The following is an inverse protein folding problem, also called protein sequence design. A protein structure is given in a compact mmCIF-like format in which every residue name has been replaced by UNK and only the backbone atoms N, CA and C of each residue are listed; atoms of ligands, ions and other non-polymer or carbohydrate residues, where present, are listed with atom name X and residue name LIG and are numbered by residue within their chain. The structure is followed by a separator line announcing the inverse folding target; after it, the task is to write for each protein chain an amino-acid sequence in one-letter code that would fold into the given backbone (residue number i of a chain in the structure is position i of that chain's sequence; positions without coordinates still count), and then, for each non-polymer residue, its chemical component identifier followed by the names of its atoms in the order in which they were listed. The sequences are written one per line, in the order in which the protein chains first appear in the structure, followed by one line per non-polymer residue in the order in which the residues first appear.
data_IF_449767867772
#
_entry.id   IF_449767867772
#
_cell.length_a   1.000
_cell.length_b   1.000
_cell.length_c   1.000
_cell.angle_alpha   90.00
_cell.angle_beta   90.00
_cell.angle_gamma   90.00
#
_symmetry.space_group_name_H-M   'P 1'
#
loop_
_entity.id
_entity.type
_entity.pdbx_description
1 polymer ?
#
# COMPACT_ATOMS: atom_id res chain seq x y z
N UNK A 1 17.71 35.51 -13.95
CA UNK A 1 17.47 35.29 -15.40
C UNK A 1 16.11 34.43 -16.34
N UNK A 2 15.18 35.10 -16.41
CA UNK A 2 13.59 34.98 -16.31
C UNK A 2 13.91 34.20 -17.52
N UNK A 3 12.13 33.07 -17.87
CA UNK A 3 12.23 32.00 -18.32
C UNK A 3 11.08 32.58 -19.55
N UNK A 4 10.86 32.66 -20.02
CA UNK A 4 10.29 33.16 -21.46
C UNK A 4 8.73 32.55 -21.08
N UNK A 5 7.84 32.87 -20.69
CA UNK A 5 6.14 32.64 -20.92
C UNK A 5 5.97 32.54 -22.54
N UNK A 6 5.78 31.27 -23.16
CA UNK A 6 4.81 31.09 -24.38
C UNK A 6 4.39 29.99 -24.51
N UNK A 7 2.83 30.14 -24.67
CA UNK A 7 2.35 29.66 -24.95
C UNK A 7 2.33 28.44 -26.39
N UNK A 8 1.83 27.27 -27.08
CA UNK A 8 0.55 26.79 -26.81
C UNK A 8 0.96 25.30 -26.94
N UNK A 9 -0.39 24.15 -26.50
CA UNK A 9 -0.24 23.31 -26.94
C UNK A 9 -1.93 23.58 -27.86
N UNK A 10 -1.68 23.54 -28.70
CA UNK A 10 -3.09 23.89 -30.13
C UNK A 10 -4.08 23.39 -29.69
N UNK A 11 -4.70 22.05 -28.98
CA UNK A 11 -5.94 22.01 -28.33
C UNK A 11 -6.62 22.96 -27.08
N UNK A 12 -6.32 23.40 -26.23
CA UNK A 12 -6.92 24.16 -25.95
C UNK A 12 -7.92 23.72 -24.54
N UNK A 13 -7.39 22.84 -23.61
CA UNK A 13 -8.41 22.14 -22.73
C UNK A 13 -7.84 23.41 -21.38
N UNK A 14 -8.50 24.51 -21.24
CA UNK A 14 -8.21 25.68 -19.51
C UNK A 14 -8.40 24.50 -18.73
N UNK A 15 -8.96 23.58 -18.68
CA UNK A 15 -9.22 22.79 -17.46
C UNK A 15 -7.84 21.99 -17.02
N UNK A 16 -6.78 21.95 -17.65
CA UNK A 16 -5.77 21.09 -16.95
C UNK A 16 -4.57 21.96 -16.69
N UNK A 17 -4.95 23.85 -16.92
CA UNK A 17 -3.61 24.81 -16.15
C UNK A 17 -4.06 25.02 -15.30
N UNK A 18 -4.86 24.59 -13.87
CA UNK A 18 -4.87 24.70 -12.95
C UNK A 18 -4.89 23.73 -12.01
N UNK A 19 -4.78 22.28 -12.64
CA UNK A 19 -4.01 20.82 -12.46
C UNK A 19 -2.29 21.05 -12.45
N UNK A 20 -2.14 21.59 -13.42
CA UNK A 20 -0.57 21.99 -13.71
C UNK A 20 0.31 22.78 -12.67
N UNK A 21 -0.85 24.11 -12.25
CA UNK A 21 -0.20 24.79 -11.05
C UNK A 21 -0.33 24.50 -10.02
N UNK A 22 -1.45 24.08 -9.60
CA UNK A 22 -1.72 22.94 -8.28
C UNK A 22 -0.73 21.63 -7.57
N UNK A 23 0.26 20.71 -9.47
CA UNK A 23 0.50 19.63 -8.79
C UNK A 23 1.13 19.03 -7.80
N UNK A 24 1.74 19.97 -7.06
CA UNK A 24 2.81 19.53 -5.49
C UNK A 24 1.08 19.03 -4.89
N UNK A 25 0.16 19.98 -5.03
CA UNK A 25 -0.88 19.21 -4.28
C UNK A 25 -1.82 18.38 -5.22
N UNK A 26 -1.74 17.97 -6.16
CA UNK A 26 -2.19 16.96 -6.65
C UNK A 26 -1.79 16.41 -7.03
N UNK A 27 -0.89 15.92 -6.44
CA UNK A 27 -0.21 14.40 -6.79
C UNK A 27 -0.40 13.35 -5.73
N UNK A 28 -1.88 13.97 -5.38
CA UNK A 28 -2.46 12.77 -4.48
C UNK A 28 -3.27 12.07 -5.45
N UNK A 29 -4.03 12.29 -5.76
CA UNK A 29 -4.84 12.58 -7.35
C UNK A 29 -4.33 11.72 -8.75
N UNK A 30 -3.19 11.15 -8.33
CA UNK A 30 -2.21 10.57 -9.67
C UNK A 30 -2.77 10.79 -10.90
N UNK A 31 -2.78 12.27 -11.01
CA UNK A 31 -2.06 13.22 -11.99
C UNK A 31 -0.57 13.04 -12.40
N UNK A 32 -0.25 13.65 -13.24
CA UNK A 32 1.27 14.11 -13.65
C UNK A 32 1.00 14.53 -14.93
N UNK A 33 1.51 16.24 -14.37
CA UNK A 33 1.87 17.62 -15.82
C UNK A 33 2.45 16.85 -16.70
N UNK A 34 2.31 17.09 -18.04
CA UNK A 34 3.46 16.43 -19.12
C UNK A 34 4.60 17.20 -18.83
N UNK A 35 5.68 16.54 -19.87
CA UNK A 35 6.96 17.10 -19.53
C UNK A 35 6.64 18.47 -19.88
N UNK A 36 7.70 19.71 -19.71
CA UNK A 36 7.43 21.06 -20.33
C UNK A 36 8.32 21.20 -21.76
N UNK A 37 8.58 20.02 -22.45
CA UNK A 37 8.89 20.05 -23.59
C UNK A 37 8.75 18.30 -23.73
N UNK A 38 8.11 17.97 -24.89
CA UNK A 38 8.44 16.53 -25.38
C UNK A 38 9.04 16.22 -25.76
N UNK A 39 9.58 16.80 -26.51
CA UNK A 39 11.25 16.91 -27.27
C UNK A 39 12.28 15.91 -26.31
N UNK A 40 12.31 17.00 -25.80
CA UNK A 40 13.44 17.28 -24.38
C UNK A 40 13.47 16.00 -23.59
N UNK A 41 11.95 16.16 -23.12
CA UNK A 41 12.10 14.82 -22.33
C UNK A 41 12.48 13.61 -22.75
N UNK A 42 12.00 13.01 -24.14
CA UNK A 42 12.62 11.70 -25.12
C UNK A 42 14.06 11.66 -25.47
N UNK A 43 14.65 13.17 -25.01
CA UNK A 43 15.75 12.80 -25.32
C UNK A 43 16.66 12.87 -24.06
N UNK A 44 15.81 13.15 -23.27
CA UNK A 44 16.27 12.81 -21.64
C UNK A 44 16.54 11.50 -21.10
N UNK A 45 15.14 11.22 -21.69
CA UNK A 45 14.84 9.76 -21.06
C UNK A 45 15.93 8.68 -21.70
N UNK A 46 16.16 9.29 -23.58
CA UNK A 46 16.83 8.26 -23.97
C UNK A 46 18.47 8.74 -23.54
N UNK A 47 18.99 9.48 -23.03
CA UNK A 47 20.10 9.38 -22.35
C UNK A 47 20.52 8.76 -21.02
N UNK A 48 19.30 8.76 -20.40
CA UNK A 48 19.25 7.69 -19.17
C UNK A 48 19.51 6.10 -19.69
N UNK A 49 19.19 5.82 -20.74
CA UNK A 49 19.14 4.37 -21.24
C UNK A 49 20.71 3.72 -20.34
N UNK A 50 21.99 4.00 -20.18
CA UNK A 50 23.05 4.20 -19.31
C UNK A 50 23.05 3.30 -18.47
N UNK A 51 21.36 4.06 -17.99
CA UNK A 51 21.71 4.02 -15.91
C UNK A 51 20.55 2.50 -15.77
N UNK A 52 20.04 2.32 -16.90
CA UNK A 52 19.31 1.64 -16.45
C UNK A 52 20.18 -0.29 -16.39
N UNK A 53 19.45 -0.94 -15.52
CA UNK A 53 20.02 -2.62 -15.66
C UNK A 53 19.68 -3.43 -17.20
N UNK A 54 20.83 -4.11 -17.60
CA UNK A 54 20.92 -4.68 -18.78
C UNK A 54 19.16 -5.00 -19.36
N UNK A 55 18.65 -5.97 -18.77
CA UNK A 55 17.52 -6.55 -19.33
C UNK A 55 16.49 -5.52 -19.48
N UNK A 56 16.31 -4.51 -18.90
CA UNK A 56 15.41 -3.04 -19.49
C UNK A 56 16.31 -2.57 -20.32
N UNK A 57 17.12 -2.19 -20.61
CA UNK A 57 17.91 -1.58 -21.51
C UNK A 57 17.74 -2.37 -23.04
N UNK A 58 17.87 -4.03 -23.17
CA UNK A 58 17.51 -4.30 -24.17
C UNK A 58 16.14 -4.38 -24.43
N UNK A 59 15.01 -4.23 -23.73
CA UNK A 59 13.39 -4.25 -24.04
C UNK A 59 13.45 -2.69 -24.76
N UNK A 60 13.71 -1.65 -23.95
CA UNK A 60 13.94 -0.42 -24.76
C UNK A 60 14.79 -0.73 -26.01
N UNK A 61 15.62 -0.80 -26.47
CA UNK A 61 16.63 -1.20 -27.99
C UNK A 61 15.91 -1.72 -28.75
N UNK A 62 15.15 -2.99 -28.28
CA UNK A 62 13.84 -3.78 -29.08
C UNK A 62 12.55 -2.84 -29.35
N UNK A 63 11.88 -2.17 -28.99
CA UNK A 63 10.77 -1.26 -28.96
C UNK A 63 10.98 -0.11 -29.91
N UNK A 64 12.53 0.36 -30.06
CA UNK A 64 12.35 1.47 -30.56
C UNK A 64 12.91 0.88 -32.28
N UNK A 65 13.97 -0.21 -32.51
CA UNK A 65 13.55 -0.63 -33.43
C UNK A 65 12.72 -0.93 -34.16
N UNK A 66 11.48 -1.22 -33.55
CA UNK A 66 10.06 -2.13 -34.03
C UNK A 66 9.27 -0.78 -34.27
N UNK A 67 9.21 0.46 -33.55
CA UNK A 67 9.26 1.77 -33.60
C UNK A 67 9.38 2.57 -34.92
N UNK A 68 11.05 2.49 -35.17
CA UNK A 68 11.57 2.75 -36.56
C UNK A 68 11.08 1.98 -37.50
N UNK A 69 10.91 0.67 -37.70
CA UNK A 69 10.62 -0.21 -38.83
C UNK A 69 9.41 0.40 -38.98
N UNK A 70 7.86 0.78 -38.28
CA UNK A 70 7.18 0.98 -38.08
C UNK A 70 7.12 2.66 -39.08
N UNK A 71 8.00 3.33 -38.99
CA UNK A 71 8.15 4.80 -39.12
C UNK A 71 8.53 4.30 -40.73
N UNK A 72 8.97 3.40 -40.96
CA UNK A 72 9.35 3.69 -42.21
C UNK A 72 8.84 2.98 -43.62
N UNK A 73 7.78 2.05 -42.51
CA UNK A 73 6.96 1.27 -43.29
C UNK A 73 5.70 2.31 -43.63
N UNK A 74 5.09 2.85 -42.42
CA UNK A 74 4.52 4.36 -42.94
C UNK A 74 4.93 4.99 -43.85
N UNK A 75 6.56 5.51 -43.42
CA UNK A 75 6.82 6.53 -45.06
C UNK A 75 7.21 6.36 -46.33
N UNK A 76 7.42 4.25 -46.36
CA UNK A 76 7.50 4.38 -47.50
C UNK A 76 5.63 3.95 -48.05
N UNK A 77 4.63 4.23 -47.88
CA UNK A 77 3.41 3.86 -47.97
C UNK A 77 2.99 5.39 -48.57
N UNK A 78 3.10 6.60 -47.85
CA UNK A 78 3.43 7.96 -48.63
C UNK A 78 4.44 8.60 -50.08
N UNK A 79 4.81 8.10 -50.49
CA UNK A 79 6.06 7.96 -51.65
C UNK A 79 5.62 7.26 -52.55
N UNK A 80 5.03 6.13 -52.65
CA UNK A 80 4.57 5.13 -54.23
C UNK A 80 2.75 5.39 -54.18
N UNK A 81 2.38 6.36 -55.01
CA UNK A 81 1.07 6.42 -55.44
C UNK A 81 1.13 6.01 -56.81
N UNK A 82 0.96 5.24 -57.80
CA UNK A 82 0.24 4.80 -58.71
C UNK A 82 0.21 3.37 -58.77
N UNK A 83 -1.19 3.02 -59.75
CA UNK A 83 -1.45 1.57 -59.61
C UNK A 83 -1.52 0.80 -60.91
N UNK A 84 -1.39 -0.79 -60.51
CA UNK A 84 -1.34 -1.47 -61.30
C UNK A 84 -1.98 -2.83 -61.18
N UNK A 85 -2.97 -3.19 -62.07
CA UNK A 85 -4.09 -4.62 -61.51
C UNK A 85 -3.17 -5.69 -61.89
N UNK A 86 -3.71 -6.80 -61.66
CA UNK A 86 -3.36 -8.36 -61.59
C UNK A 86 -3.94 -8.75 -60.49
N UNK A 87 -5.32 -9.73 -60.94
CA UNK A 87 -6.12 -10.98 -60.19
C UNK A 87 -4.50 -12.11 -60.24
N UNK A 88 -5.28 -12.49 -59.02
CA UNK A 88 -5.86 -13.88 -58.84
C UNK A 88 -5.98 -14.75 -57.75
N UNK A 89 -6.95 -15.00 -57.36
CA UNK A 89 -7.03 -16.29 -56.38
C UNK A 89 -5.86 -16.99 -55.54
N UNK A 90 -6.34 -17.14 -54.06
CA UNK A 90 -6.86 -18.24 -53.40
C UNK A 90 -6.77 -18.12 -51.95
N UNK A 91 -7.85 -18.83 -51.14
CA UNK A 91 -8.28 -19.28 -50.29
C UNK A 91 -7.98 -19.03 -48.98
N UNK A 92 -9.08 -18.54 -48.19
CA UNK A 92 -9.65 -18.10 -46.86
C UNK A 92 -8.93 -19.04 -45.90
N UNK A 93 -7.77 -18.68 -44.99
CA UNK A 93 -8.45 -19.35 -43.12
C UNK A 93 -7.77 -18.49 -42.40
N UNK A 94 -9.03 -18.44 -41.67
CA UNK A 94 -8.89 -18.08 -40.20
C UNK A 94 -9.14 -17.01 -39.69
N UNK A 95 -9.70 -16.01 -39.15
CA UNK A 95 -10.56 -15.54 -38.53
C UNK A 95 -9.05 -14.91 -36.85
N UNK A 96 -8.77 -13.77 -37.26
CA UNK A 96 -8.36 -13.55 -35.32
C UNK A 96 -8.10 -12.48 -36.01
N UNK A 97 -8.55 -10.80 -36.28
CA UNK A 97 -8.40 -9.81 -35.41
C UNK A 97 -7.86 -9.78 -34.00
N UNK A 98 -6.31 -9.36 -34.23
CA UNK A 98 -6.43 -9.03 -33.03
C UNK A 98 -6.84 -7.81 -32.73
N UNK A 99 -7.70 -7.54 -32.42
CA UNK A 99 -8.50 -6.65 -31.87
C UNK A 99 -7.70 -5.91 -30.82
N UNK A 100 -6.88 -5.14 -30.51
CA UNK A 100 -6.02 -4.59 -29.76
C UNK A 100 -7.34 -3.82 -28.96
N UNK A 101 -8.01 -4.42 -27.84
CA UNK A 101 -8.70 -3.50 -26.86
C UNK A 101 -7.79 -2.02 -26.52
N UNK A 102 -8.07 -1.33 -26.75
CA UNK A 102 -7.91 -0.14 -26.66
C UNK A 102 -8.42 0.12 -25.20
N UNK A 103 -7.84 -0.35 -24.36
CA UNK A 103 -8.19 0.17 -22.59
C UNK A 103 -8.45 1.59 -22.42
N UNK A 104 -9.71 1.91 -23.16
CA UNK A 104 -10.23 3.49 -23.06
C UNK A 104 -9.85 3.67 -21.80
N UNK A 105 -8.53 4.70 -21.42
CA UNK A 105 -8.34 4.82 -20.09
C UNK A 105 -9.44 5.86 -19.49
N UNK A 106 -9.50 5.52 -18.39
CA UNK A 106 -10.88 6.21 -17.37
C UNK A 106 -10.19 7.74 -17.52
N UNK A 107 -11.67 8.06 -17.99
CA UNK A 107 -11.68 9.76 -17.72
C UNK A 107 -10.80 10.35 -16.50
N UNK A 108 -10.28 11.18 -16.63
CA UNK A 108 -9.26 11.74 -15.35
C UNK A 108 -10.74 12.15 -14.21
N UNK A 109 -11.29 12.39 -14.45
CA UNK A 109 -13.24 12.74 -13.68
C UNK A 109 -13.81 11.31 -13.08
N UNK A 110 -14.10 10.51 -13.86
CA UNK A 110 -14.31 9.06 -13.21
C UNK A 110 -12.50 8.60 -12.31
N UNK A 111 -12.03 8.51 -12.36
CA UNK A 111 -10.64 7.98 -11.84
C UNK A 111 -10.51 9.16 -10.28
N UNK A 112 -10.91 10.16 -10.28
CA UNK A 112 -10.97 11.06 -9.32
C UNK A 112 -11.86 10.67 -8.63
N UNK A 113 -13.39 10.69 -9.06
CA UNK A 113 -14.59 10.27 -8.16
C UNK A 113 -14.54 8.96 -7.75
N UNK A 114 -13.56 8.02 -8.18
CA UNK A 114 -13.30 6.41 -7.64
C UNK A 114 -12.26 6.65 -6.20
N UNK A 115 -11.18 7.62 -6.78
CA UNK A 115 -10.52 7.99 -5.74
C UNK A 115 -10.68 9.04 -4.39
N UNK A 116 -11.68 9.71 -4.83
CA UNK A 116 -12.55 10.41 -3.56
C UNK A 116 -13.54 9.10 -2.57
N UNK A 117 -14.16 8.72 -3.41
CA UNK A 117 -14.72 7.68 -2.95
C UNK A 117 -14.39 6.66 -2.07
N UNK A 118 -13.07 6.19 -2.70
CA UNK A 118 -12.23 5.48 -1.89
C UNK A 118 -11.63 6.19 -0.23
N UNK A 119 -11.11 6.89 -0.55
CA UNK A 119 -10.45 8.25 0.49
C UNK A 119 -12.18 8.52 1.78
N UNK A 120 -13.23 8.40 1.40
CA UNK A 120 -14.39 8.51 1.96
C UNK A 120 -14.62 6.94 2.92
N UNK A 121 -14.31 5.88 2.35
CA UNK A 121 -14.09 4.75 2.91
C UNK A 121 -13.17 4.60 3.63
N UNK A 122 -12.04 4.98 3.59
CA UNK A 122 -10.87 4.90 4.60
C UNK A 122 -10.84 6.39 5.66
N UNK A 123 -11.92 6.76 5.28
CA UNK A 123 -12.28 7.95 6.67
C UNK A 123 -12.94 7.11 7.60
N UNK A 124 -14.50 6.82 6.68
CA UNK A 124 -15.44 6.04 7.79
C UNK A 124 -14.45 4.43 8.46
N UNK A 125 -14.00 3.58 7.90
CA UNK A 125 -13.22 2.85 8.13
C UNK A 125 -12.87 3.77 9.20
N UNK A 126 -11.64 3.92 9.36
CA UNK A 126 -10.66 4.81 10.30
C UNK A 126 -11.24 5.43 11.54
N UNK A 127 -12.57 5.94 11.39
CA UNK A 127 -13.20 6.89 12.48
C UNK A 127 -14.20 5.63 13.38
N UNK A 128 -14.81 4.73 12.94
CA UNK A 128 -15.38 3.76 13.24
C UNK A 128 -14.93 2.67 13.70
N UNK A 129 -13.87 1.96 13.08
CA UNK A 129 -12.79 1.02 14.04
C UNK A 129 -12.35 1.78 15.18
N UNK A 130 -11.52 2.79 15.13
CA UNK A 130 -11.18 3.19 16.37
C UNK A 130 -12.09 3.42 17.51
N UNK A 131 -13.31 4.15 16.52
CA UNK A 131 -14.81 4.24 17.73
C UNK A 131 -15.33 2.56 18.28
N UNK A 132 -15.53 1.95 17.78
CA UNK A 132 -15.59 0.25 18.35
C UNK A 132 -14.45 0.20 19.44
N UNK A 133 -13.54 0.08 18.69
CA UNK A 133 -12.42 -0.41 19.69
C UNK A 133 -12.54 0.22 21.02
N UNK A 134 -12.46 1.82 20.82
CA UNK A 134 -12.80 2.42 22.26
C UNK A 134 -14.32 2.68 22.74
N UNK A 135 -14.93 2.25 22.34
CA UNK A 135 -16.01 2.18 23.14
C UNK A 135 -16.17 0.52 23.42
N UNK A 136 -15.61 -0.57 22.66
CA UNK A 136 -15.05 -1.72 24.10
C UNK A 136 -14.36 -1.66 25.21
N UNK A 137 -13.48 -1.01 25.14
CA UNK A 137 -12.80 -0.19 26.48
C UNK A 137 -13.89 0.83 27.23
N UNK A 138 -14.75 0.89 27.02
CA UNK A 138 -15.65 1.51 27.90
C UNK A 138 -16.81 0.46 28.94
N UNK A 139 -16.57 -0.80 28.56
CA UNK A 139 -17.13 -1.23 29.06
C UNK A 139 -16.86 -1.93 30.23
N UNK A 140 -17.90 -1.49 31.18
CA UNK A 140 -17.80 -1.75 33.02
C UNK A 140 -16.43 -3.29 33.19
N UNK A 141 -16.50 -4.20 32.54
CA UNK A 141 -15.38 -5.16 32.44
C UNK A 141 -13.88 -4.88 32.07
N UNK A 142 -13.81 -3.88 31.16
CA UNK A 142 -12.27 -3.47 30.66
C UNK A 142 -12.15 -1.95 31.69
N UNK A 143 -12.91 -1.69 32.29
CA UNK A 143 -12.53 -0.88 33.29
C UNK A 143 -11.82 -1.10 34.69
N UNK A 144 -12.35 -2.11 34.99
CA UNK A 144 -11.99 -2.59 36.03
C UNK A 144 -10.95 -3.09 35.52
N UNK A 145 -9.79 -3.13 34.90
CA UNK A 145 -8.49 -3.64 34.85
C UNK A 145 -7.61 -2.31 33.86
N UNK A 146 -7.92 -1.04 34.15
CA UNK A 146 -6.99 0.49 34.10
C UNK A 146 -6.36 -0.08 32.84
N UNK A 147 -7.08 -0.78 31.57
CA UNK A 147 -6.95 -0.44 29.90
C UNK A 147 -6.56 1.06 29.66
N UNK A 148 -5.21 1.01 28.82
CA UNK A 148 -5.03 2.13 28.48
C UNK A 148 -6.08 2.60 27.15
N UNK A 149 -6.70 3.44 27.08
CA UNK A 149 -8.33 3.70 26.40
C UNK A 149 -7.81 3.45 25.03
N UNK A 150 -7.10 3.70 24.44
CA UNK A 150 -6.37 3.26 22.90
C UNK A 150 -5.23 3.38 22.65
N UNK A 151 -4.50 2.42 22.66
CA UNK A 151 -2.89 1.78 22.38
C UNK A 151 -2.55 2.52 20.79
N UNK A 152 -1.46 3.19 21.19
CA UNK A 152 -0.64 3.63 19.84
C UNK A 152 -0.48 2.95 18.43
N UNK A 153 -0.52 1.53 19.10
CA UNK A 153 -0.57 0.26 17.97
C UNK A 153 -1.61 0.12 17.18
N UNK A 154 -2.80 0.42 17.63
CA UNK A 154 -4.31 0.18 16.93
C UNK A 154 -4.59 1.48 15.91
N UNK A 155 -4.06 2.94 16.42
CA UNK A 155 -3.68 3.72 15.27
C UNK A 155 -3.26 3.12 14.36
N UNK A 156 -1.65 2.70 14.09
CA UNK A 156 -0.90 2.38 12.87
C UNK A 156 -1.81 1.20 12.23
N UNK A 157 -1.96 0.42 12.65
CA UNK A 157 -3.03 -1.03 12.49
C UNK A 157 -4.30 -0.43 11.51
N UNK A 158 -5.42 0.94 12.44
CA UNK A 158 -6.33 1.47 11.33
C UNK A 158 -5.81 2.30 9.96
N UNK A 159 -5.03 2.70 10.04
CA UNK A 159 -4.06 3.11 9.03
C UNK A 159 -3.81 2.09 7.85
N UNK A 160 -2.77 0.60 8.47
CA UNK A 160 -2.65 -0.12 7.58
C UNK A 160 -4.26 -0.94 7.12
N UNK A 161 -5.04 -1.28 7.87
CA UNK A 161 -6.80 -2.11 7.35
C UNK A 161 -7.10 -1.18 6.49
N UNK A 162 -7.56 0.00 6.94
CA UNK A 162 -8.16 0.93 5.83
C UNK A 162 -7.74 1.49 4.46
N UNK A 163 -6.68 2.24 4.15
CA UNK A 163 -5.81 2.68 3.63
C UNK A 163 -5.10 1.66 2.99
N UNK A 164 -4.51 0.66 3.62
CA UNK A 164 -3.71 0.02 2.67
C UNK A 164 -4.39 -1.62 2.84
N UNK A 165 -5.35 -1.55 2.20
CA UNK A 165 -6.19 -2.57 2.53
C UNK A 165 -5.78 -4.19 1.56
N UNK A 166 -5.38 -3.48 0.45
CA UNK A 166 -4.96 -4.86 -0.43
C UNK A 166 -3.68 -5.19 0.07
N UNK A 167 -2.82 -4.82 0.97
CA UNK A 167 -1.94 -5.36 1.58
C UNK A 167 -1.61 -6.65 2.06
N UNK A 168 -0.70 -7.53 1.49
CA UNK A 168 -0.72 -8.63 2.43
C UNK A 168 -0.54 -8.71 4.00
N UNK A 169 0.27 -7.40 4.30
CA UNK A 169 0.85 -7.44 5.55
C UNK A 169 -0.32 -7.09 6.70
N UNK A 170 -2.07 -6.95 5.78
CA UNK A 170 -3.25 -6.51 6.61
C UNK A 170 -3.92 -7.72 6.42
N UNK A 171 -3.60 -9.02 6.16
CA UNK A 171 -4.47 -10.27 6.15
C UNK A 171 -5.22 -10.54 7.40
N UNK A 172 -6.11 -11.01 7.61
CA UNK A 172 -6.89 -11.28 8.72
C UNK A 172 -5.60 -12.23 9.76
N UNK A 173 -5.37 -13.14 9.45
CA UNK A 173 -4.20 -13.85 10.04
C UNK A 173 -3.15 -13.03 10.27
N UNK A 174 -2.41 -12.18 9.67
CA UNK A 174 -1.46 -11.62 9.94
C UNK A 174 -1.60 -10.61 10.76
N UNK A 175 -2.87 -9.86 10.90
CA UNK A 175 -3.40 -9.03 12.22
C UNK A 175 -3.99 -9.60 13.71
N UNK A 176 -4.74 -10.54 13.53
CA UNK A 176 -4.99 -11.67 14.60
C UNK A 176 -3.30 -11.92 15.16
N UNK A 177 -2.70 -13.22 14.41
CA UNK A 177 -1.27 -13.82 15.23
C UNK A 177 -0.39 -12.82 14.89
N UNK A 178 -0.41 -11.82 14.14
CA UNK A 178 1.22 -10.90 14.68
C UNK A 178 0.65 -10.00 16.09
N UNK A 179 -0.44 -9.43 15.96
CA UNK A 179 -0.61 -9.31 17.13
C UNK A 179 -0.57 -9.80 18.44
N UNK A 180 -1.22 -11.35 18.63
CA UNK A 180 -1.43 -12.12 19.29
C UNK A 180 0.08 -12.15 19.86
N UNK A 181 0.68 -12.90 19.14
CA UNK A 181 2.36 -13.07 19.34
C UNK A 181 3.12 -12.28 19.67
N UNK A 182 2.90 -11.19 19.24
CA UNK A 182 3.49 -9.90 19.68
C UNK A 182 3.20 -9.28 21.04
N UNK A 183 1.95 -9.90 21.69
CA UNK A 183 1.17 -9.68 22.81
C UNK A 183 1.99 -10.47 23.94
N UNK A 184 2.03 -11.87 23.17
CA UNK A 184 2.24 -13.11 24.39
C UNK A 184 4.50 -12.75 24.93
N UNK A 185 4.82 -12.32 23.34
CA UNK A 185 6.29 -12.22 24.18
C UNK A 185 6.55 -11.04 24.42
N UNK A 186 5.99 -9.76 24.21
CA UNK A 186 6.23 -8.77 25.24
C UNK A 186 5.63 -8.81 26.52
N UNK A 187 5.45 -9.96 26.51
CA UNK A 187 4.55 -9.86 28.28
C UNK A 187 5.71 -11.00 28.23
N UNK A 188 5.76 -11.76 28.14
CA UNK A 188 6.88 -12.93 28.61
C UNK A 188 8.33 -12.11 28.77
N UNK A 189 8.53 -11.16 28.13
CA UNK A 189 9.78 -10.46 28.00
C UNK A 189 9.62 -9.30 29.30
N UNK A 190 8.91 -8.78 29.35
CA UNK A 190 7.70 -8.05 30.44
C UNK A 190 8.39 -8.69 32.17
N UNK A 191 7.61 -10.38 32.23
CA UNK A 191 7.97 -11.43 33.04
C UNK A 191 9.09 -11.25 33.41
N UNK A 192 9.98 -11.26 32.46
CA UNK A 192 11.42 -12.12 32.67
C UNK A 192 12.39 -10.97 33.23
N UNK A 193 12.34 -9.73 33.16
CA UNK A 193 12.83 -8.56 33.34
C UNK A 193 12.50 -8.06 34.96
N UNK A 194 11.09 -7.94 34.92
CA UNK A 194 10.62 -8.27 36.29
C UNK A 194 11.08 -9.07 37.33
N UNK A 195 12.10 -10.13 37.53
CA UNK A 195 12.37 -10.94 38.01
C UNK A 195 13.84 -10.66 38.22
N UNK A 196 14.23 -9.25 37.60
CA UNK A 196 15.79 -9.08 38.20
C UNK A 196 15.52 -7.67 39.18
N UNK A 197 15.89 -7.97 40.51
CA UNK A 197 15.98 -7.03 41.88
C UNK A 197 16.61 -5.70 41.12
N UNK A 198 15.06 -5.01 41.38
CA UNK A 198 15.26 -3.34 41.41
C UNK A 198 15.21 -2.58 39.81
N UNK A 199 14.80 -3.90 38.77
CA UNK A 199 13.96 -3.25 37.58
C UNK A 199 12.62 -3.51 37.29
N UNK A 200 12.04 -2.06 37.15
CA UNK A 200 10.64 -1.56 37.26
C UNK A 200 10.55 -0.93 35.55
N UNK A 201 9.47 -1.57 35.57
CA UNK A 201 8.53 -1.40 33.85
C UNK A 201 7.99 0.09 34.40
N UNK A 202 8.22 1.08 33.28
CA UNK A 202 7.31 2.43 32.92
C UNK A 202 8.64 3.25 34.11
N UNK A 203 9.41 3.41 34.60
CA UNK A 203 10.57 4.59 35.40
C UNK A 203 10.60 5.69 34.49
N UNK A 204 10.00 6.58 34.79
CA UNK A 204 10.11 8.20 33.76
C UNK A 204 11.65 7.98 33.38
N UNK A 205 12.12 7.88 34.51
CA UNK A 205 13.86 7.69 34.29
C UNK A 205 14.88 7.08 34.52
N UNK A 206 14.40 5.91 34.00
CA UNK A 206 15.45 4.55 33.58
C UNK A 206 14.74 4.29 32.27
N UNK A 207 15.25 4.41 31.08
CA UNK A 207 14.70 3.88 29.90
C UNK A 207 14.81 2.08 30.27
N UNK A 208 13.77 1.63 29.72
CA UNK A 208 13.81 0.30 29.86
C UNK A 208 14.11 -0.04 28.76
N UNK A 209 15.54 0.39 27.42
CA UNK A 209 15.85 0.27 27.04
C UNK A 209 16.41 -1.12 26.30
N UNK A 210 16.92 -2.09 27.07
CA UNK A 210 16.89 -3.43 26.74
C UNK A 210 15.78 -4.39 26.77
N UNK A 211 14.99 -4.02 27.82
CA UNK A 211 13.45 -4.91 27.51
C UNK A 211 12.65 -4.14 26.28
N UNK A 212 12.81 -3.11 25.66
CA UNK A 212 11.93 -2.86 24.63
C UNK A 212 12.94 -2.93 23.48
N UNK A 213 14.14 -3.35 23.76
CA UNK A 213 14.74 -3.56 21.91
C UNK A 213 14.69 -5.05 22.32
N UNK A 214 14.95 -6.19 23.11
CA UNK A 214 15.06 -7.30 23.16
C UNK A 214 13.43 -7.81 22.67
N UNK A 215 12.36 -7.23 23.38
CA UNK A 215 11.00 -7.49 23.42
C UNK A 215 10.60 -7.28 21.42
N UNK A 216 10.42 -6.08 21.17
CA UNK A 216 10.61 -5.59 19.44
C UNK A 216 11.21 -6.80 18.46
N UNK A 217 12.55 -6.66 18.89
CA UNK A 217 13.58 -7.60 18.12
C UNK A 217 13.01 -9.51 18.07
N UNK A 218 13.06 -9.78 19.20
CA UNK A 218 12.22 -11.10 19.47
C UNK A 218 10.49 -11.51 18.95
N UNK A 219 9.57 -10.02 18.67
CA UNK A 219 8.54 -10.16 18.33
C UNK A 219 8.41 -9.64 16.59
N UNK A 220 9.61 -9.31 16.19
CA UNK A 220 9.73 -9.22 14.69
C UNK A 220 10.13 -10.81 13.99
N UNK A 221 11.33 -11.38 14.45
CA UNK A 221 11.95 -12.36 14.47
C UNK A 221 10.87 -13.62 14.27
N UNK A 222 10.08 -13.97 15.52
CA UNK A 222 8.86 -14.65 15.29
C UNK A 222 8.20 -13.89 14.28
N UNK A 223 7.79 -13.07 14.48
CA UNK A 223 6.56 -12.69 12.90
C UNK A 223 7.27 -12.98 11.86
N UNK A 224 8.79 -12.47 11.60
CA UNK A 224 9.08 -13.21 10.17
C UNK A 224 9.01 -14.94 9.99
N UNK A 225 9.66 -15.32 11.27
CA UNK A 225 9.61 -16.83 11.00
C UNK A 225 8.52 -17.81 10.65
N UNK A 226 7.53 -17.11 11.20
CA UNK A 226 6.00 -17.72 10.97
C UNK A 226 5.40 -16.50 9.78
N UNK A 227 5.95 -16.20 8.60
CA UNK A 227 5.66 -15.66 7.44
C UNK A 227 4.28 -14.45 8.03
N UNK A 228 4.05 -14.02 9.54
CA UNK A 228 2.96 -12.95 9.76
C UNK A 228 3.11 -12.08 10.15
N UNK A 229 4.16 -11.44 9.23
CA UNK A 229 4.76 -9.89 9.52
C UNK A 229 3.02 -8.82 9.56
N UNK A 230 3.32 -8.17 10.73
CA UNK A 230 2.09 -7.34 11.12
C UNK A 230 3.19 -5.48 11.93
N UNK A 231 3.24 -5.37 11.14
CA UNK A 231 3.90 -4.05 11.57
C UNK A 231 3.57 -3.49 13.49
N UNK A 232 2.33 -3.11 13.39
CA UNK A 232 1.80 -2.78 14.62
C UNK A 232 1.85 -3.84 15.46
N UNK A 233 2.46 -4.95 15.24
CA UNK A 233 2.32 -6.26 16.32
C UNK A 233 3.73 -5.89 17.25
N UNK A 234 4.63 -4.98 16.37
CA UNK A 234 5.92 -4.71 16.96
C UNK A 234 5.81 -3.87 18.11
N UNK A 235 4.56 -3.30 17.73
CA UNK A 235 4.49 -1.33 18.78
C UNK A 235 3.56 -2.39 19.68
N UNK A 236 3.11 -3.23 19.63
CA UNK A 236 2.19 -3.89 20.71
C UNK A 236 3.20 -4.93 21.81
N UNK A 237 4.33 -5.76 21.37
CA UNK A 237 5.36 -6.32 22.25
C UNK A 237 6.14 -4.88 22.52
N UNK A 238 6.58 -3.72 21.76
CA UNK A 238 7.31 -2.70 22.87
C UNK A 238 6.33 -2.42 23.93
N UNK A 239 5.09 -1.67 23.85
CA UNK A 239 3.96 -1.66 24.40
C UNK A 239 3.86 -1.91 25.95
N UNK A 240 4.35 -3.58 25.91
CA UNK A 240 4.04 -4.49 27.37
C UNK A 240 5.18 -4.23 28.29
N UNK A 241 6.70 -3.64 27.61
CA UNK A 241 7.27 -3.60 28.50
C UNK A 241 8.08 -1.53 28.93
N UNK A 242 7.01 -1.36 28.24
CA UNK A 242 7.01 0.40 28.31
C UNK A 242 6.67 0.85 29.21
N UNK A 243 4.99 0.46 29.15
CA UNK A 243 3.83 1.15 29.54
C UNK A 243 3.94 -0.07 30.73
N UNK A 244 3.85 1.12 32.06
CA UNK A 244 3.45 0.38 33.42
C UNK A 244 2.23 -0.06 33.79
N UNK A 245 1.53 0.57 32.84
CA UNK A 245 -0.06 0.06 33.25
C UNK A 245 -0.11 -1.33 32.61
N UNK A 246 0.16 -1.59 31.19
CA UNK A 246 0.00 -2.65 30.04
C UNK A 246 1.04 -3.77 30.93
N UNK A 247 2.17 -3.39 31.63
CA UNK A 247 3.05 -4.49 32.41
C UNK A 247 2.00 -4.92 33.77
N UNK A 248 1.85 -4.08 34.27
CA UNK A 248 0.47 -4.23 35.49
C UNK A 248 -0.45 -5.52 34.60
N UNK A 249 -0.58 -5.07 33.89
CA UNK A 249 -2.10 -6.52 33.01
C UNK A 249 -1.16 -7.42 33.04
N UNK A 250 -0.31 -7.67 32.73
CA UNK A 250 0.85 -8.86 32.56
C UNK A 250 -0.32 -9.86 31.63
N UNK A 251 -0.51 -11.07 31.65
CA UNK A 251 -1.19 -12.20 31.17
C UNK A 251 -2.25 -11.66 30.60
N UNK A 252 -2.91 -10.87 31.11
CA UNK A 252 -4.60 -9.94 30.81
C UNK A 252 -4.64 -9.31 29.34
N UNK A 253 -3.00 -8.94 28.72
CA UNK A 253 -2.97 -7.92 27.85
C UNK A 253 -3.45 -8.72 26.70
N UNK A 254 -3.12 -10.18 26.59
CA UNK A 254 -3.47 -11.07 25.30
C UNK A 254 -4.71 -11.04 24.87
N UNK A 255 -5.57 -11.58 25.76
CA UNK A 255 -6.82 -11.38 25.54
C UNK A 255 -7.52 -9.77 25.11
N UNK A 256 -6.81 -8.80 25.81
CA UNK A 256 -7.46 -7.61 25.44
C UNK A 256 -6.97 -7.31 23.93
N UNK A 257 -5.76 -7.59 23.54
CA UNK A 257 -5.23 -7.11 22.11
C UNK A 257 -5.72 -8.03 21.19
N UNK A 258 -6.29 -9.26 21.31
CA UNK A 258 -7.01 -10.20 20.92
C UNK A 258 -8.63 -9.32 19.95
N UNK A 259 -9.16 -8.96 21.83
CA UNK A 259 -10.43 -8.39 21.05
C UNK A 259 -10.56 -7.45 20.34
N UNK A 260 -8.91 -6.13 20.79
CA UNK A 260 -9.19 -5.23 19.99
C UNK A 260 -8.81 -5.52 18.14
N UNK A 261 -8.25 -6.40 17.98
CA UNK A 261 -7.84 -7.02 16.25
C UNK A 261 -9.11 -7.68 16.02
N UNK A 262 -9.81 -8.07 16.66
CA UNK A 262 -10.97 -8.79 15.70
C UNK A 262 -12.28 -7.69 15.97
N UNK A 263 -12.59 -6.90 16.88
CA UNK A 263 -13.17 -5.41 16.19
C UNK A 263 -12.99 -4.85 15.14
N UNK A 264 -11.37 -4.36 15.02
CA UNK A 264 -11.13 -3.98 13.96
C UNK A 264 -10.80 -4.58 12.84
N UNK A 265 -10.91 -6.09 13.01
CA UNK A 265 -10.74 -7.05 11.59
C UNK A 265 -12.22 -6.95 11.20
N UNK A 266 -13.03 -6.91 12.22
CA UNK A 266 -14.70 -7.62 11.92
C UNK A 266 -15.00 -6.38 11.34
N UNK A 267 -14.80 -4.97 11.79
CA UNK A 267 -15.08 -3.55 11.37
C UNK A 267 -14.40 -3.17 9.32
N UNK A 268 -13.47 -4.17 9.46
CA UNK A 268 -12.39 -3.92 8.07
C UNK A 268 -13.30 -5.10 7.32
N UNK A 269 -13.92 -6.22 7.79
CA UNK A 269 -14.05 -7.18 6.55
C UNK A 269 -15.65 -6.46 6.21
N UNK A 270 -16.41 -5.19 6.76
CA UNK A 270 -17.61 -4.79 6.54
C UNK A 270 -17.03 -3.62 5.43
N UNK A 271 -16.55 -2.56 5.75
CA UNK A 271 -16.04 -1.23 4.89
C UNK A 271 -15.14 -1.55 3.77
N UNK A 272 -14.10 -2.82 3.67
CA UNK A 272 -13.50 -3.05 2.51
C UNK A 272 -13.65 -4.05 1.35
N UNK A 273 -15.44 -4.25 1.71
CA UNK A 273 -15.93 -4.86 0.84
C UNK A 273 -17.10 -3.89 0.15
N UNK A 274 -17.36 -2.91 0.59
CA UNK A 274 -18.37 -1.67 -0.13
C UNK A 274 -17.81 -1.03 -1.13
N UNK A 275 -18.21 -0.41 -2.30
CA UNK A 275 -17.78 0.32 -3.15
C UNK A 275 -16.79 -0.67 -4.14
N UNK A 276 -16.69 -2.34 -4.34
CA UNK A 276 -16.14 -2.54 -5.81
C UNK A 276 -14.58 -2.84 -4.90
N UNK A 277 -14.17 -3.13 -3.50
CA UNK A 277 -13.05 -3.21 -2.71
C UNK A 277 -13.39 -4.42 -2.77
N UNK A 278 -12.37 -5.16 -2.50
CA UNK A 278 -12.13 -6.62 -2.29
C UNK A 278 -11.08 -7.06 -0.92
N UNK A 279 -11.95 -7.50 0.43
CA UNK A 279 -11.12 -7.79 1.41
C UNK A 279 -11.75 -8.84 2.22
N UNK A 280 -11.00 -10.30 2.59
CA UNK A 280 -9.27 -10.38 2.72
C UNK A 280 -9.19 -10.76 0.69
N UNK A 281 -8.24 -10.45 0.80
CA UNK A 281 -7.46 -10.84 -0.49
C UNK A 281 -7.05 -12.30 -0.39
N UNK A 282 -6.56 -12.77 0.42
CA UNK A 282 -5.88 -14.22 1.17
C UNK A 282 -6.11 -14.69 2.19
N UNK A 283 -7.32 -15.21 3.06
CA UNK A 283 -7.55 -15.85 4.32
C UNK A 283 -6.44 -16.50 4.88
N UNK A 284 -5.54 -17.61 4.16
CA UNK A 284 -4.75 -18.24 4.67
C UNK A 284 -3.48 -18.00 4.10
N UNK A 285 -2.23 -17.98 4.92
CA UNK A 285 -1.21 -17.06 4.65
C UNK A 285 -0.87 -18.28 3.44
N UNK A 286 -0.15 -17.91 2.43
CA UNK A 286 0.83 -18.84 1.16
C UNK A 286 2.26 -18.72 1.98
N UNK A 287 2.50 -19.93 2.33
CA UNK A 287 3.53 -20.37 2.99
C UNK A 287 5.01 -20.44 1.74
N UNK A 288 5.77 -19.51 1.66
CA UNK A 288 6.81 -19.75 0.66
C UNK A 288 7.40 -21.01 0.74
N UNK A 289 7.33 -21.84 1.90
CA UNK A 289 8.17 -22.82 2.71
C UNK A 289 7.32 -23.85 2.06
N UNK A 290 5.93 -23.87 1.46
CA UNK A 290 5.31 -25.32 1.55
C UNK A 290 4.92 -24.94 -0.23
N UNK A 291 5.91 -25.28 -0.76
CA UNK A 291 6.04 -25.53 -2.28
C UNK A 291 5.50 -27.24 -2.50
N UNK A 292 3.90 -27.30 -2.39
CA UNK A 292 3.12 -28.51 -2.34
C UNK A 292 2.19 -28.21 -4.10
#
# INVERSE_FOLDING_TARGET
MGQPYSNADPDGNLKDKWLDRGWPLTRFLGYRPPPCDPVAARHWAAGMDHILPAPLRERHRKRRREEQLRKEAAGGEAQNGHPAAGADSANERGEKGGQGRSREQPSLGSRVKHKLWDMWLTLLGCFFGIAFSALSARSDYLRDHDSPLIVAAFGAEAVLLYAAHDSPLVQPMNVLFGNTISAVLGVCVAKLFELQPGFKIGGVYEPNWEAASVSLALALLVMQLLEITHPPGGAVALLAVTISQIAEMGWWYIPMVLQASLIMLGWALVINNVGGRRYPTQWFWKSRWIVI
#
